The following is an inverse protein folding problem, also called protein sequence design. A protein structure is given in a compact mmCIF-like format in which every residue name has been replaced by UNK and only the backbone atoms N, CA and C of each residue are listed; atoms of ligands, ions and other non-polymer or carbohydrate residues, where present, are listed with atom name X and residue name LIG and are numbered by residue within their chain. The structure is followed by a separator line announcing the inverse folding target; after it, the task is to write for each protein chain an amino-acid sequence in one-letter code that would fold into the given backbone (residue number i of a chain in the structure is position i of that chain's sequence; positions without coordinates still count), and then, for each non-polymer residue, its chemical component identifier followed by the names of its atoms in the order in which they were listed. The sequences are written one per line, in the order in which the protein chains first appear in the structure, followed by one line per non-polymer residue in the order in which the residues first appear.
data_IF_273952267632
#
_entry.id   IF_273952267632
#
_cell.length_a   1.000
_cell.length_b   1.000
_cell.length_c   1.000
_cell.angle_alpha   90.00
_cell.angle_beta   90.00
_cell.angle_gamma   90.00
#
_symmetry.space_group_name_H-M   'P 1'
#
loop_
_entity.id
_entity.type
_entity.pdbx_description
1 polymer ?
#
# COMPACT_ATOMS: atom_id res chain seq x y z
N UNK A 1 13.11 1.11 -2.16
CA UNK A 1 12.01 0.84 -3.28
C UNK A 1 11.37 -0.55 -3.12
N UNK A 2 10.47 -1.15 -2.76
CA UNK A 2 9.85 -2.38 -2.72
C UNK A 2 8.98 -3.11 -3.97
N UNK A 3 8.79 -2.42 -5.17
CA UNK A 3 8.99 -2.84 -6.74
C UNK A 3 9.37 -1.93 -7.72
N UNK A 4 9.68 -2.56 -8.58
CA UNK A 4 10.38 -1.94 -9.75
C UNK A 4 9.12 -1.51 -11.07
N UNK A 5 9.67 -0.86 -11.74
CA UNK A 5 8.99 -0.25 -12.33
C UNK A 5 8.66 -1.50 -13.68
N UNK A 6 9.36 -2.46 -13.75
CA UNK A 6 8.56 -3.65 -15.00
C UNK A 6 7.90 -4.51 -13.67
N UNK A 7 7.70 -4.79 -12.62
CA UNK A 7 6.53 -5.14 -12.17
C UNK A 7 5.72 -4.07 -12.24
N UNK A 8 5.24 -3.18 -12.01
CA UNK A 8 4.57 -1.84 -12.43
C UNK A 8 3.63 -2.09 -13.79
N UNK A 9 4.79 -1.89 -14.79
CA UNK A 9 4.45 -2.55 -16.20
C UNK A 9 3.59 -4.13 -16.77
N UNK A 10 4.02 -4.90 -15.90
CA UNK A 10 3.97 -6.14 -15.82
C UNK A 10 2.44 -6.01 -15.13
N UNK A 11 2.03 -5.29 -14.10
CA UNK A 11 0.19 -5.40 -13.76
C UNK A 11 -0.28 -4.18 -14.64
N UNK A 12 0.27 -3.16 -15.49
CA UNK A 12 -0.39 -2.38 -15.75
C UNK A 12 -0.50 -2.91 -17.42
N UNK A 13 -0.21 -4.15 -17.69
CA UNK A 13 -0.52 -4.85 -18.84
C UNK A 13 0.04 -4.14 -20.17
N UNK A 14 0.99 -3.03 -20.03
CA UNK A 14 0.93 -2.09 -20.98
C UNK A 14 2.77 -1.29 -20.73
N UNK A 15 3.25 -1.05 -21.26
CA UNK A 15 4.65 -0.15 -21.06
C UNK A 15 4.20 1.63 -20.40
N UNK A 16 5.25 1.73 -19.86
CA UNK A 16 4.86 3.25 -19.39
C UNK A 16 5.26 4.00 -20.34
N UNK A 17 5.05 5.64 -21.06
CA UNK A 17 5.48 6.27 -21.53
C UNK A 17 6.43 7.20 -21.17
N UNK A 18 7.35 7.66 -21.85
CA UNK A 18 8.65 8.58 -21.01
C UNK A 18 8.29 9.69 -19.97
N UNK A 19 6.71 10.26 -20.18
CA UNK A 19 6.02 11.46 -19.87
C UNK A 19 5.14 10.38 -18.24
N UNK A 20 4.78 9.04 -18.08
CA UNK A 20 4.71 8.65 -16.97
C UNK A 20 5.67 7.87 -16.02
N UNK A 21 6.56 7.59 -16.92
CA UNK A 21 7.53 6.87 -16.03
C UNK A 21 8.13 8.00 -14.22
N UNK A 22 8.20 9.58 -14.58
CA UNK A 22 8.98 10.10 -13.11
C UNK A 22 7.60 10.12 -12.71
N UNK A 23 6.23 10.13 -12.87
CA UNK A 23 5.03 9.92 -12.15
C UNK A 23 4.97 8.45 -11.58
N UNK A 24 4.98 7.08 -12.03
CA UNK A 24 5.07 6.10 -11.69
C UNK A 24 6.36 5.82 -10.64
N UNK A 25 7.61 6.77 -10.75
CA UNK A 25 8.69 6.22 -9.61
C UNK A 25 7.92 7.17 -8.50
N UNK A 26 7.46 8.21 -8.60
CA UNK A 26 7.22 8.96 -7.43
C UNK A 26 6.17 8.11 -6.71
N UNK A 27 4.98 7.64 -7.42
CA UNK A 27 3.97 6.81 -6.93
C UNK A 27 4.45 5.04 -6.55
N UNK A 28 5.34 4.88 -6.77
CA UNK A 28 6.49 3.64 -6.17
C UNK A 28 7.21 4.15 -4.68
N UNK A 29 7.66 5.13 -4.53
CA UNK A 29 8.39 5.68 -3.09
C UNK A 29 7.21 6.07 -2.27
N UNK A 30 5.82 6.59 -2.70
CA UNK A 30 4.66 6.92 -2.06
C UNK A 30 3.90 5.21 -1.29
N UNK A 31 4.52 4.65 -2.55
CA UNK A 31 3.19 3.35 -1.86
C UNK A 31 4.41 1.95 -1.18
N UNK A 32 6.16 2.08 -1.64
CA UNK A 32 6.84 1.89 -0.61
C UNK A 32 6.44 2.35 1.09
N UNK A 33 6.47 3.36 1.09
CA UNK A 33 6.41 4.28 2.20
C UNK A 33 5.40 3.86 2.56
N UNK A 34 3.75 3.87 2.00
CA UNK A 34 2.86 3.54 2.82
C UNK A 34 3.00 1.96 3.01
N UNK A 35 3.12 1.16 2.60
CA UNK A 35 3.62 -0.43 2.91
C UNK A 35 4.66 -0.40 3.95
N UNK A 36 5.50 -0.05 4.27
CA UNK A 36 6.59 0.28 5.25
C UNK A 36 5.18 0.87 6.79
N UNK A 37 5.36 1.67 6.53
CA UNK A 37 3.87 2.71 7.80
C UNK A 37 3.29 1.29 7.95
N UNK A 38 2.62 0.69 7.29
CA UNK A 38 1.33 -0.44 7.21
C UNK A 38 2.18 -1.68 8.10
N UNK A 39 3.75 -2.09 8.14
CA UNK A 39 3.71 -3.21 8.26
C UNK A 39 4.76 -3.01 9.36
N UNK A 40 5.25 -1.76 9.51
CA UNK A 40 5.91 -1.40 10.58
C UNK A 40 7.55 -1.74 10.77
N UNK A 41 8.10 -2.32 9.94
CA UNK A 41 9.14 -2.69 9.32
C UNK A 41 10.11 -2.30 7.80
N UNK A 42 10.96 -2.08 8.38
CA UNK A 42 12.06 -2.37 6.81
C UNK A 42 12.42 -3.65 6.46
N UNK A 43 12.09 -3.70 5.31
CA UNK A 43 12.30 -5.52 4.08
C UNK A 43 13.95 -5.23 3.99
N UNK A 44 14.48 -5.13 4.67
CA UNK A 44 16.46 -5.43 4.89
C UNK A 44 16.77 -6.55 5.66
N UNK A 45 17.16 -7.23 5.27
CA UNK A 45 18.13 -8.05 5.80
C UNK A 45 18.86 -7.50 6.99
N UNK A 46 18.95 -7.73 8.69
CA UNK A 46 19.50 -7.58 9.63
C UNK A 46 20.95 -8.12 9.39
N UNK A 47 21.04 -8.77 8.44
CA UNK A 47 22.63 -9.60 8.59
C UNK A 47 22.87 -9.08 7.51
N UNK A 48 22.79 -8.97 6.15
CA UNK A 48 23.49 -8.63 4.61
C UNK A 48 23.06 -7.05 4.33
N UNK A 49 22.56 -6.65 5.03
CA UNK A 49 21.99 -5.25 5.31
C UNK A 49 20.89 -5.51 3.73
N UNK A 50 21.34 -6.46 2.89
CA UNK A 50 20.34 -6.28 1.37
C UNK A 50 18.96 -6.48 1.89
N UNK A 51 18.16 -5.59 0.69
CA UNK A 51 16.62 -6.16 0.54
C UNK A 51 16.34 -7.25 0.68
N UNK A 52 15.63 -7.56 1.50
CA UNK A 52 15.41 -8.83 1.58
C UNK A 52 13.64 -8.77 1.44
N UNK A 53 12.87 -8.78 0.27
CA UNK A 53 11.38 -8.45 0.23
C UNK A 53 10.74 -9.33 0.03
N UNK A 54 9.56 -10.07 0.82
CA UNK A 54 8.32 -10.57 0.24
C UNK A 54 8.05 -10.54 -0.87
N UNK A 55 7.48 -11.75 -1.35
CA UNK A 55 6.64 -11.54 -2.94
C UNK A 55 5.24 -11.02 -2.87
N UNK A 56 4.78 -11.36 -1.87
CA UNK A 56 3.58 -10.73 -1.51
C UNK A 56 3.90 -9.20 -1.35
N UNK A 57 4.97 -8.06 -0.54
CA UNK A 57 5.43 -7.61 -0.12
C UNK A 57 4.75 -6.07 -1.74
N UNK A 58 6.31 -7.28 -2.55
CA UNK A 58 6.04 -6.62 -4.02
C UNK A 58 4.80 -6.57 -4.89
N UNK A 59 3.78 -7.64 -4.39
CA UNK A 59 3.00 -7.56 -4.92
C UNK A 59 1.90 -6.50 -4.95
N UNK A 60 1.66 -6.36 -3.71
CA UNK A 60 1.19 -5.71 -2.65
C UNK A 60 1.33 -3.97 -3.13
N UNK A 61 2.83 -3.45 -3.54
CA UNK A 61 3.25 -2.27 -3.80
C UNK A 61 2.75 -1.97 -5.10
N UNK A 62 3.34 -2.98 -5.74
CA UNK A 62 3.05 -2.79 -7.43
C UNK A 62 1.57 -2.24 -7.50
N UNK A 63 0.42 -3.23 -7.33
CA UNK A 63 -0.65 -3.19 -7.18
C UNK A 63 -1.41 -1.66 -6.70
N UNK A 64 -1.22 -1.44 -5.52
CA UNK A 64 -1.09 -0.04 -4.58
C UNK A 64 -1.14 0.77 -5.98
N UNK A 65 0.90 0.94 -6.39
CA UNK A 65 1.28 2.17 -7.54
C UNK A 65 0.28 2.08 -8.51
N UNK A 66 -0.07 0.62 -9.55
CA UNK A 66 -0.96 0.62 -10.15
C UNK A 66 -2.08 1.26 -10.70
N UNK A 67 -3.21 1.54 -9.38
CA UNK A 67 -4.15 1.72 -8.76
C UNK A 67 -4.19 3.16 -9.14
N UNK A 68 -3.16 4.14 -8.20
CA UNK A 68 -3.10 5.20 -7.94
C UNK A 68 -2.80 5.75 -9.33
N UNK A 69 -2.06 5.12 -10.16
CA UNK A 69 -1.40 5.46 -11.76
C UNK A 69 -3.09 5.86 -12.35
N UNK A 70 -3.86 4.31 -12.11
CA UNK A 70 -5.23 4.19 -13.07
C UNK A 70 -6.14 5.67 -12.26
N UNK A 71 -5.99 5.79 -11.01
CA UNK A 71 -6.89 6.79 -10.71
C UNK A 71 -7.04 8.05 -10.98
N UNK A 72 -6.15 8.57 -11.04
CA UNK A 72 -5.88 9.91 -12.37
C UNK A 72 -6.61 10.41 -13.51
N UNK A 73 -7.49 8.81 -14.04
CA UNK A 73 -8.66 9.23 -14.70
C UNK A 73 -9.99 10.00 -14.26
N UNK A 74 -10.16 11.01 -14.66
CA UNK A 74 -11.53 12.22 -13.92
C UNK A 74 -11.99 11.88 -13.18
N UNK A 75 -12.22 12.97 -12.07
CA UNK A 75 -13.10 13.08 -10.93
C UNK A 75 -14.46 12.86 -11.03
N UNK A 76 -14.84 11.82 -11.04
CA UNK A 76 -16.42 11.77 -11.72
C UNK A 76 -17.05 10.16 -11.38
N UNK A 77 -16.86 9.33 -10.26
CA UNK A 77 -17.99 8.79 -10.30
C UNK A 77 -17.23 7.20 -10.06
N UNK A 78 -16.36 6.29 -9.41
CA UNK A 78 -16.08 4.83 -9.46
C UNK A 78 -16.57 3.92 -9.47
N UNK A 79 -17.59 4.15 -8.76
CA UNK A 79 -18.90 3.26 -8.17
C UNK A 79 -20.14 3.34 -8.27
N UNK A 80 -20.95 2.77 -8.93
CA UNK A 80 -22.50 2.90 -9.01
C UNK A 80 -23.00 1.51 -8.64
N UNK A 81 -23.42 1.42 -7.06
CA UNK A 81 -23.80 0.27 -6.39
C UNK A 81 -25.20 0.47 -6.50
N UNK A 82 -26.65 -0.19 -7.12
CA UNK A 82 -27.34 -0.09 -7.03
C UNK A 82 -27.91 -1.14 -6.17
N UNK A 83 -28.23 -1.15 -5.11
CA UNK A 83 -29.32 -2.39 -4.21
C UNK A 83 -30.88 -1.68 -3.58
N UNK A 84 -31.37 -2.78 -4.10
CA UNK A 84 -33.21 -2.35 -3.39
C UNK A 84 -33.05 -2.95 -2.18
N UNK A 85 -32.92 -1.80 -1.31
CA UNK A 85 -33.30 -2.34 0.10
C UNK A 85 -33.02 -1.15 1.44
N UNK A 86 -33.46 -1.15 2.44
CA UNK A 86 -33.19 -0.46 3.28
C UNK A 86 -31.76 -0.08 4.18
N UNK A 87 -30.63 -0.62 3.31
CA UNK A 87 -29.33 -0.38 3.77
C UNK A 87 -28.26 0.77 3.52
N UNK A 88 -27.75 1.48 4.42
CA UNK A 88 -26.95 2.41 4.90
C UNK A 88 -25.85 2.53 3.17
N UNK A 89 -26.00 4.04 2.58
CA UNK A 89 -25.04 4.04 1.53
C UNK A 89 -23.88 5.03 2.54
N UNK A 90 -22.82 4.15 1.98
CA UNK A 90 -21.40 4.95 3.00
C UNK A 90 -20.79 5.42 1.37
N UNK A 91 -20.82 6.99 1.17
CA UNK A 91 -19.99 7.48 0.22
C UNK A 91 -18.49 7.35 0.64
N UNK A 92 -18.27 7.05 -0.73
CA UNK A 92 -16.35 6.52 -0.67
C UNK A 92 -15.82 7.75 -1.41
N UNK A 93 -15.18 9.10 -1.10
CA UNK A 93 -14.70 9.55 -1.79
C UNK A 93 -13.27 9.40 -2.49
N UNK A 94 -12.69 9.40 -4.09
CA UNK A 94 -11.72 9.03 -4.58
C UNK A 94 -10.35 9.80 -3.17
N UNK A 95 -9.78 8.85 -2.84
CA UNK A 95 -8.74 9.93 -1.93
C UNK A 95 -7.35 10.21 -3.23
N UNK A 96 -7.32 11.72 -3.22
CA UNK A 96 -6.33 11.64 -4.31
C UNK A 96 -4.98 11.54 -3.21
N UNK A 97 -4.09 10.38 -3.79
CA UNK A 97 -3.08 9.67 -3.34
C UNK A 97 -3.12 8.14 -2.73
N UNK A 98 -2.11 7.60 -1.82
CA UNK A 98 -2.05 6.19 -2.20
C UNK A 98 -2.40 5.86 -0.79
N UNK A 99 -3.52 4.71 -1.27
CA UNK A 99 -4.14 4.09 -0.08
C UNK A 99 -4.43 2.66 -0.32
N UNK A 100 -3.91 1.83 0.81
CA UNK A 100 -3.90 0.48 1.13
C UNK A 100 -5.21 -0.42 0.73
N UNK A 101 -5.80 -1.26 0.05
CA UNK A 101 -7.04 -1.59 -0.37
C UNK A 101 -7.21 -2.80 0.89
N UNK A 102 -8.10 -3.32 1.11
CA UNK A 102 -8.79 -4.48 1.86
C UNK A 102 -7.85 -6.07 1.66
N UNK A 103 -7.77 -6.20 0.69
CA UNK A 103 -7.18 -7.15 -0.27
C UNK A 103 -5.26 -6.89 -0.03
N UNK A 104 -4.83 -5.87 0.30
CA UNK A 104 -3.57 -5.29 0.03
C UNK A 104 -3.13 -5.84 1.68
N UNK A 105 -3.88 -5.13 2.16
CA UNK A 105 -3.80 -5.09 4.10
C UNK A 105 -4.20 -6.86 4.14
N UNK A 106 -4.82 -7.76 4.01
CA UNK A 106 -4.76 -9.15 4.13
C UNK A 106 -3.45 -9.75 3.62
N UNK A 107 -2.67 -9.59 2.17
CA UNK A 107 -1.75 -9.85 2.02
C UNK A 107 -0.56 -9.16 2.58
N UNK A 108 -0.51 -8.35 3.38
CA UNK A 108 0.76 -7.79 4.37
C UNK A 108 0.53 -7.81 5.37
N UNK A 109 -0.87 -8.59 5.90
CA UNK A 109 -0.90 -8.72 7.22
C UNK A 109 -0.16 -9.95 8.09
N UNK A 110 0.24 -11.04 7.04
CA UNK A 110 1.66 -12.31 7.78
C UNK A 110 2.83 -11.29 7.85
N UNK A 111 3.01 -10.32 7.01
CA UNK A 111 4.36 -9.72 7.39
C UNK A 111 4.22 -8.19 8.55
N UNK A 112 2.83 -8.04 9.30
CA UNK A 112 2.93 -7.20 9.69
C UNK A 112 3.72 -7.34 11.19
N UNK A 113 4.68 -6.28 11.81
CA UNK A 113 5.53 -6.71 12.98
C UNK A 113 4.31 -5.58 14.36
N UNK A 114 3.19 -6.85 14.72
CA UNK A 114 2.89 -6.56 15.48
C UNK A 114 3.45 -6.35 17.02
N UNK A 115 4.63 -6.75 17.41
CA UNK A 115 5.78 -6.87 18.70
C UNK A 115 5.73 -5.08 18.99
N UNK A 116 5.49 -4.68 18.09
CA UNK A 116 6.11 -2.86 18.48
C UNK A 116 5.14 -2.23 19.35
N UNK A 117 3.58 -2.76 19.30
CA UNK A 117 2.42 -1.85 19.32
C UNK A 117 2.07 -2.62 21.49
N UNK A 118 2.68 -3.35 22.23
CA UNK A 118 2.40 -4.34 23.33
C UNK A 118 3.81 -3.72 23.90
N UNK A 119 4.63 -3.28 23.75
CA UNK A 119 5.84 -3.08 24.81
C UNK A 119 5.51 -1.79 25.65
N UNK A 120 4.88 -0.80 25.37
CA UNK A 120 4.37 0.43 25.94
C UNK A 120 3.64 0.40 26.72
N UNK A 121 2.86 -0.53 27.50
CA UNK A 121 1.48 -1.25 28.55
C UNK A 121 2.17 -1.97 29.45
N UNK A 122 3.14 -1.91 29.68
CA UNK A 122 3.40 -2.55 31.01
C UNK A 122 5.01 -2.18 32.12
N UNK A 123 4.96 -0.32 31.67
CA UNK A 123 5.55 0.40 32.60
C UNK A 123 4.73 1.00 33.87
N UNK A 124 4.16 0.27 34.54
CA UNK A 124 3.65 1.05 35.90
C UNK A 124 4.93 1.25 36.68
N UNK A 125 4.74 2.48 37.11
CA UNK A 125 6.11 3.22 38.04
C UNK A 125 5.69 2.36 39.29
N UNK A 126 6.37 2.46 40.78
CA UNK A 126 6.31 1.58 41.84
C UNK A 126 5.94 2.87 42.41
N UNK A 127 4.92 2.62 43.25
CA UNK A 127 3.92 3.64 44.02
C UNK A 127 5.29 3.64 45.07
N UNK A 128 4.88 5.27 45.86
CA UNK A 128 6.02 5.50 47.40
C UNK A 128 5.12 4.61 47.99
#
# INVERSE_FOLDING_TARGET
MLATLTDLQARLGRTLTDDEQPYATALLEESTAAVTAWCGQDFTDPITGLPDIPTAVTIATSRIAARALASTAEPGVTTVSTTMGPFQNGRSYAATGIWIGKQDKMLLRAHRNIHAENTTTSYRPPTP
#
